data_IF_426422406292
#
_entry.id   IF_426422406292
#
_cell.length_a   1.000
_cell.length_b   1.000
_cell.length_c   1.000
_cell.angle_alpha   90.00
_cell.angle_beta   90.00
_cell.angle_gamma   90.00
#
_symmetry.space_group_name_H-M   'P 1'
#
loop_
_entity.id
_entity.type
_entity.pdbx_description
1 polymer ?
#
# COMPACT_ATOMS: atom_id res chain seq x y z
N UNK A 1 -12.81 -78.17 14.94
CA UNK A 1 -12.06 -77.05 15.60
C UNK A 1 -11.16 -76.79 14.81
N UNK A 2 -11.40 -75.36 14.29
CA UNK A 2 -10.05 -74.54 13.44
C UNK A 2 -9.50 -73.28 14.56
N UNK A 3 -8.44 -73.20 14.21
CA UNK A 3 -7.65 -72.18 15.08
C UNK A 3 -7.79 -70.70 14.08
N UNK A 4 -7.83 -69.39 14.48
CA UNK A 4 -8.32 -68.36 13.74
C UNK A 4 -7.50 -67.66 14.66
N UNK A 5 -5.91 -67.37 13.71
CA UNK A 5 -5.15 -65.96 13.98
C UNK A 5 -5.69 -64.18 13.40
N UNK A 6 -5.43 -63.13 14.71
CA UNK A 6 -5.50 -62.12 14.31
C UNK A 6 -4.64 -61.73 13.09
N UNK A 7 -5.47 -61.03 11.90
CA UNK A 7 -5.07 -59.48 11.69
C UNK A 7 -5.66 -58.67 10.70
N UNK A 8 -5.58 -57.44 12.07
CA UNK A 8 -5.88 -56.32 11.78
C UNK A 8 -5.44 -55.00 12.57
N UNK A 9 -4.67 -54.68 11.72
CA UNK A 9 -3.47 -53.36 11.77
C UNK A 9 -2.65 -53.31 10.37
N UNK A 10 -3.27 -52.93 9.28
CA UNK A 10 -2.44 -52.60 8.60
C UNK A 10 -3.14 -51.37 7.33
N UNK A 11 -4.24 -51.17 7.51
CA UNK A 11 -5.10 -50.42 6.51
C UNK A 11 -5.71 -49.06 6.90
N UNK A 12 -4.92 -48.49 8.09
CA UNK A 12 -5.47 -46.90 8.31
C UNK A 12 -4.44 -45.97 7.67
N UNK A 13 -3.09 -46.35 8.07
CA UNK A 13 -2.05 -45.09 7.53
C UNK A 13 -1.92 -44.48 6.07
N UNK A 14 -2.25 -45.31 4.77
CA UNK A 14 -2.05 -45.31 3.36
C UNK A 14 -3.01 -44.49 2.93
N UNK A 15 -4.28 -43.92 3.56
CA UNK A 15 -4.62 -43.16 2.69
C UNK A 15 -4.57 -41.62 3.20
N UNK A 16 -3.98 -41.10 4.67
CA UNK A 16 -3.78 -40.06 4.87
C UNK A 16 -2.71 -39.59 4.32
N UNK A 17 -1.65 -40.18 4.20
CA UNK A 17 -0.13 -39.78 3.53
C UNK A 17 -0.38 -39.35 2.38
N UNK A 18 -1.33 -40.58 1.38
CA UNK A 18 -1.57 -39.98 -0.03
C UNK A 18 -2.10 -38.93 -0.56
N UNK A 19 -3.17 -38.87 0.73
CA UNK A 19 -3.77 -37.11 0.47
C UNK A 19 -3.06 -36.19 0.88
N UNK A 20 -2.22 -36.22 1.68
CA UNK A 20 -0.66 -35.03 1.54
C UNK A 20 -0.14 -34.37 1.17
N UNK A 21 0.53 -35.77 0.21
CA UNK A 21 0.93 -35.97 -1.36
C UNK A 21 0.67 -35.69 -2.45
N UNK A 22 -0.98 -35.64 -2.47
CA UNK A 22 -1.77 -35.24 -3.65
C UNK A 22 -1.90 -33.80 -3.65
N UNK A 23 -2.31 -33.30 -2.24
CA UNK A 23 -2.30 -31.62 -1.98
C UNK A 23 -0.98 -31.09 -2.50
N UNK A 24 -0.13 -31.68 -1.58
CA UNK A 24 1.31 -30.74 -1.73
C UNK A 24 2.18 -30.56 -3.16
N UNK A 25 1.43 -31.60 -4.07
CA UNK A 25 2.28 -31.76 -5.47
C UNK A 25 0.87 -30.88 -6.10
N UNK A 26 -0.29 -30.48 -5.60
CA UNK A 26 -1.20 -29.83 -6.50
C UNK A 26 -0.37 -28.19 -5.63
N UNK A 27 -0.46 -27.85 -5.01
CA UNK A 27 -0.09 -26.89 -4.52
C UNK A 27 1.67 -26.09 -4.93
N UNK A 28 2.29 -27.22 -5.21
CA UNK A 28 3.91 -27.07 -6.13
C UNK A 28 3.49 -26.62 -7.32
N UNK A 29 2.21 -27.29 -8.32
CA UNK A 29 2.45 -27.54 -9.24
C UNK A 29 1.05 -25.80 -9.61
N UNK A 30 0.82 -25.49 -8.40
CA UNK A 30 0.08 -24.63 -8.62
C UNK A 30 1.36 -22.99 -8.43
N UNK A 31 2.32 -23.48 -7.31
CA UNK A 31 3.08 -22.56 -7.70
C UNK A 31 4.33 -22.22 -8.75
N UNK A 32 4.57 -23.62 -9.29
CA UNK A 32 4.83 -23.62 -10.96
C UNK A 32 4.19 -22.60 -11.86
N UNK A 33 2.79 -22.87 -11.82
CA UNK A 33 2.74 -22.28 -12.47
C UNK A 33 2.06 -20.90 -12.58
N UNK A 34 1.89 -20.24 -11.08
CA UNK A 34 1.78 -18.97 -10.73
C UNK A 34 3.88 -18.33 -11.13
N UNK A 35 4.61 -19.13 -10.83
CA UNK A 35 5.88 -19.10 -11.24
C UNK A 35 5.89 -18.34 -12.74
N UNK A 36 5.25 -18.99 -13.31
CA UNK A 36 5.13 -18.60 -15.22
C UNK A 36 4.70 -16.78 -15.62
N UNK A 37 4.42 -16.21 -14.50
CA UNK A 37 3.63 -14.75 -15.04
C UNK A 37 4.66 -13.35 -14.78
N UNK A 38 5.79 -13.80 -14.05
CA UNK A 38 6.97 -12.89 -13.68
C UNK A 38 8.62 -13.09 -14.63
N UNK A 39 8.41 -13.75 -15.74
CA UNK A 39 9.51 -13.72 -17.12
C UNK A 39 9.04 -13.20 -18.29
N UNK A 40 8.12 -12.02 -17.93
CA UNK A 40 7.50 -11.46 -19.44
C UNK A 40 8.24 -10.93 -20.57
N UNK A 41 9.76 -10.27 -20.38
CA UNK A 41 10.91 -9.82 -21.12
C UNK A 41 11.82 -11.23 -21.62
N UNK A 42 11.56 -12.00 -20.88
CA UNK A 42 12.85 -12.81 -21.03
C UNK A 42 12.14 -14.53 -22.00
N UNK A 43 10.84 -14.68 -21.53
CA UNK A 43 10.20 -15.80 -21.95
C UNK A 43 9.31 -15.08 -23.71
N UNK A 44 8.91 -13.62 -23.48
CA UNK A 44 8.64 -13.19 -24.93
C UNK A 44 9.93 -13.25 -25.67
N UNK A 45 11.55 -13.01 -25.52
CA UNK A 45 12.64 -13.09 -25.98
C UNK A 45 12.91 -14.32 -26.57
N UNK A 46 12.38 -15.40 -25.37
CA UNK A 46 12.60 -17.08 -25.69
C UNK A 46 11.67 -17.26 -26.52
N UNK A 47 10.52 -17.21 -26.68
CA UNK A 47 9.61 -17.49 -27.68
C UNK A 47 9.83 -16.79 -28.90
N UNK A 48 10.13 -15.56 -28.79
CA UNK A 48 10.54 -14.99 -30.68
C UNK A 48 11.34 -15.91 -30.79
N UNK A 49 12.33 -16.22 -30.13
CA UNK A 49 13.73 -17.02 -30.52
C UNK A 49 13.12 -18.54 -31.01
N UNK A 50 12.20 -19.09 -30.67
CA UNK A 50 11.42 -20.09 -30.82
C UNK A 50 11.08 -20.43 -32.16
N UNK A 51 10.26 -18.83 -31.87
CA UNK A 51 9.09 -18.65 -33.55
C UNK A 51 10.06 -18.15 -34.36
N UNK A 52 11.51 -17.97 -34.52
CA UNK A 52 12.02 -17.53 -35.47
C UNK A 52 13.25 -18.77 -36.33
N UNK A 53 13.03 -19.98 -35.39
CA UNK A 53 13.72 -20.91 -35.61
C UNK A 53 15.20 -20.39 -35.72
N UNK A 54 15.73 -19.40 -35.06
CA UNK A 54 17.31 -18.91 -35.16
C UNK A 54 17.90 -19.68 -34.16
N UNK A 55 18.73 -20.73 -35.07
CA UNK A 55 19.54 -21.70 -34.10
C UNK A 55 20.58 -20.80 -33.75
N UNK A 56 20.40 -20.10 -32.89
CA UNK A 56 21.13 -18.91 -32.53
C UNK A 56 22.54 -19.84 -31.68
N UNK A 57 23.57 -20.05 -31.71
CA UNK A 57 24.53 -20.29 -30.95
C UNK A 57 24.82 -19.81 -29.35
N UNK A 58 24.35 -20.40 -28.67
CA UNK A 58 24.19 -20.49 -27.15
C UNK A 58 24.87 -19.19 -26.58
N UNK A 59 23.82 -18.29 -26.82
CA UNK A 59 24.41 -16.74 -26.11
C UNK A 59 24.53 -16.79 -24.71
N UNK A 60 25.72 -16.37 -23.98
CA UNK A 60 25.81 -16.28 -22.46
C UNK A 60 24.24 -15.33 -22.07
N UNK A 61 23.92 -16.96 -21.02
CA UNK A 61 22.84 -16.50 -20.82
C UNK A 61 22.44 -15.14 -20.17
N UNK A 62 21.17 -14.68 -20.41
CA UNK A 62 20.68 -13.14 -20.53
C UNK A 62 21.29 -12.52 -18.95
N UNK A 63 21.52 -11.56 -18.66
CA UNK A 63 21.96 -10.92 -17.57
C UNK A 63 20.90 -11.40 -16.28
N UNK A 64 19.36 -11.35 -16.95
CA UNK A 64 18.07 -11.26 -16.42
C UNK A 64 18.11 -12.40 -16.31
N UNK A 65 18.64 -13.69 -16.76
CA UNK A 65 18.04 -15.21 -16.11
C UNK A 65 19.57 -15.80 -14.91
N UNK A 66 20.22 -14.79 -14.65
CA UNK A 66 21.46 -14.57 -13.48
C UNK A 66 19.93 -15.36 -12.33
N UNK A 67 20.53 -16.71 -11.64
CA UNK A 67 19.93 -17.09 -10.54
C UNK A 67 20.02 -15.42 -9.40
N UNK A 68 21.02 -15.17 -8.96
CA UNK A 68 20.76 -13.77 -8.25
C UNK A 68 19.72 -12.73 -8.49
N UNK A 69 19.61 -12.36 -9.31
CA UNK A 69 18.58 -11.49 -10.66
C UNK A 69 16.92 -12.56 -10.05
N UNK A 70 17.27 -13.65 -10.64
CA UNK A 70 15.65 -14.36 -10.25
C UNK A 70 15.54 -14.80 -8.55
N UNK A 71 16.23 -14.69 -8.06
CA UNK A 71 15.93 -14.52 -6.47
C UNK A 71 15.64 -13.28 -5.79
N UNK A 72 16.53 -12.24 -6.40
CA UNK A 72 16.00 -10.97 -5.83
C UNK A 72 14.23 -10.12 -6.46
N UNK A 73 13.90 -10.82 -7.81
CA UNK A 73 13.17 -10.70 -8.34
C UNK A 73 11.49 -11.83 -7.54
N UNK A 74 11.84 -12.75 -7.05
CA UNK A 74 11.13 -13.56 -6.25
C UNK A 74 10.92 -12.98 -4.80
N UNK A 75 12.02 -12.50 -4.42
CA UNK A 75 11.83 -11.72 -3.07
C UNK A 75 11.37 -10.37 -3.23
N UNK A 76 11.20 -9.66 -4.35
CA UNK A 76 10.32 -8.33 -4.75
C UNK A 76 8.73 -8.69 -4.94
N UNK A 77 8.54 -9.59 -5.59
CA UNK A 77 7.55 -10.13 -5.88
C UNK A 77 6.74 -10.60 -4.64
N UNK A 78 7.53 -11.26 -3.90
CA UNK A 78 6.61 -11.52 -2.64
C UNK A 78 6.41 -10.55 -1.43
N UNK A 79 7.24 -9.34 -1.35
CA UNK A 79 6.86 -8.48 -0.76
C UNK A 79 5.85 -7.65 -1.16
N UNK A 80 5.10 -7.71 -2.94
CA UNK A 80 4.61 -6.74 -3.29
C UNK A 80 3.17 -7.41 -3.35
N UNK A 81 3.25 -8.78 -3.12
CA UNK A 81 1.82 -10.08 -2.72
C UNK A 81 1.76 -9.40 -1.19
N UNK A 82 2.45 -9.64 -0.65
CA UNK A 82 2.58 -9.72 1.30
C UNK A 82 1.71 -8.09 1.19
N UNK A 83 2.44 -7.12 1.01
CA UNK A 83 1.93 -5.90 0.68
C UNK A 83 0.62 -5.26 0.59
N UNK A 84 0.36 -6.54 -0.80
CA UNK A 84 -1.35 -5.91 -0.98
C UNK A 84 -2.27 -6.65 -0.28
N UNK A 85 -1.70 -8.06 -0.08
CA UNK A 85 -2.67 -8.60 1.31
C UNK A 85 -2.68 -8.32 2.63
N UNK A 86 -1.94 -7.02 3.31
CA UNK A 86 -1.68 -6.73 4.68
C UNK A 86 -2.79 -5.67 4.22
N UNK A 87 -2.25 -4.58 2.81
CA UNK A 87 -3.45 -3.85 3.03
C UNK A 87 -4.65 -3.95 2.49
N UNK A 88 -4.96 -3.36 1.55
CA UNK A 88 -5.99 -4.33 0.91
C UNK A 88 -6.07 -4.84 -0.77
N UNK A 89 -6.39 -6.10 -0.65
CA UNK A 89 -6.42 -7.02 -1.62
C UNK A 89 -7.22 -6.28 -2.86
N UNK A 90 -7.26 -5.75 -3.63
CA UNK A 90 -8.07 -5.49 -4.86
C UNK A 90 -9.23 -6.41 -5.61
N UNK A 91 -8.38 -7.44 -5.58
CA UNK A 91 -9.49 -8.90 -6.19
C UNK A 91 -9.70 -9.82 -5.29
N UNK A 92 -10.29 -9.30 -3.69
CA UNK A 92 -10.83 -10.04 -3.01
C UNK A 92 -11.87 -9.20 -3.06
N UNK A 93 -13.06 -9.91 -3.93
CA UNK A 93 -14.06 -9.19 -4.27
C UNK A 93 -15.32 -8.62 -3.20
N UNK A 94 -14.85 -9.94 -2.19
CA UNK A 94 -15.55 -10.05 -1.04
C UNK A 94 -15.97 -9.18 -0.09
N UNK A 95 -14.26 -8.28 0.34
CA UNK A 95 -13.57 -7.63 0.69
C UNK A 95 -13.06 -6.37 0.36
N UNK A 96 -13.41 -6.05 -1.07
CA UNK A 96 -13.19 -4.78 -1.06
C UNK A 96 -14.09 -3.90 -0.65
N UNK A 97 -13.81 -2.37 0.13
CA UNK A 97 -14.14 -2.00 0.79
C UNK A 97 -15.06 -0.92 -0.61
N UNK A 98 -15.94 -0.06 -0.18
CA UNK A 98 -17.00 0.71 -1.05
C UNK A 98 -16.20 2.06 -1.32
N UNK A 99 -15.58 2.35 -0.53
CA UNK A 99 -14.63 3.72 -0.46
C UNK A 99 -13.36 3.17 -1.91
N UNK A 100 -12.96 3.96 -2.55
CA UNK A 100 -12.09 4.16 -3.52
C UNK A 100 -10.85 4.56 -2.66
N UNK A 101 -10.12 3.88 -2.91
CA UNK A 101 -8.57 3.54 -2.27
C UNK A 101 -7.68 3.69 -2.87
N UNK A 102 -6.04 4.63 -2.65
CA UNK A 102 -5.12 4.10 -3.25
C UNK A 102 -3.96 3.13 -2.78
N UNK A 103 -4.34 2.25 -3.69
CA UNK A 103 -3.40 0.87 -3.50
C UNK A 103 -2.13 0.96 -2.78
N UNK A 104 -1.16 2.24 -3.21
CA UNK A 104 -0.18 2.69 -2.55
C UNK A 104 0.19 3.04 -1.49
N UNK A 105 -0.67 4.61 -1.52
CA UNK A 105 -0.65 5.67 -0.05
C UNK A 105 -1.80 4.69 0.91
N UNK A 106 -2.88 4.37 0.95
CA UNK A 106 -4.04 3.68 1.52
C UNK A 106 -4.71 4.58 1.68
N UNK A 107 -4.91 6.07 0.47
CA UNK A 107 -5.78 7.19 1.10
C UNK A 107 -6.89 6.70 0.44
N UNK A 108 -7.98 7.19 1.35
CA UNK A 108 -8.99 7.08 0.68
C UNK A 108 -9.81 8.39 -0.01
N UNK A 109 -10.26 8.30 -0.76
CA UNK A 109 -10.72 9.15 -2.08
C UNK A 109 -11.50 10.51 -1.27
N UNK A 110 -12.00 11.39 -1.48
CA UNK A 110 -12.50 12.75 -1.25
C UNK A 110 -13.60 12.79 -2.19
N UNK A 111 -14.96 12.72 -1.87
CA UNK A 111 -16.31 13.07 -2.59
C UNK A 111 -15.90 13.25 -3.78
N UNK A 112 -15.36 14.10 -4.31
CA UNK A 112 -15.28 14.80 -5.34
C UNK A 112 -14.72 13.81 -6.48
N UNK A 113 -13.35 13.38 -5.90
CA UNK A 113 -12.28 12.30 -6.89
C UNK A 113 -12.82 10.73 -6.96
N UNK A 114 -13.59 10.65 -5.84
CA UNK A 114 -14.15 9.62 -6.28
C UNK A 114 -15.52 9.22 -7.11
N UNK A 115 -16.06 10.40 -7.34
CA UNK A 115 -17.51 10.70 -7.91
C UNK A 115 -16.57 11.54 -9.78
N UNK A 116 -15.22 11.84 -9.69
CA UNK A 116 -15.10 11.64 -10.70
C UNK A 116 -14.34 10.59 -11.43
N UNK A 117 -13.68 9.85 -10.21
CA UNK A 117 -12.88 8.53 -11.42
C UNK A 117 -14.17 7.64 -11.50
N UNK A 118 -14.85 7.25 -10.39
CA UNK A 118 -16.18 6.44 -10.91
C UNK A 118 -16.90 6.88 -12.19
N UNK A 119 -17.13 8.14 -12.75
CA UNK A 119 -18.17 8.30 -13.67
C UNK A 119 -17.06 8.61 -14.94
N UNK A 120 -15.64 7.76 -14.53
CA UNK A 120 -14.72 8.83 -15.55
C UNK A 120 -15.41 8.08 -17.09
N UNK A 121 -15.21 6.45 -17.05
CA UNK A 121 -16.38 5.98 -17.99
C UNK A 121 -17.30 6.37 -18.89
N UNK A 122 -18.16 6.94 -18.03
CA UNK A 122 -19.71 7.18 -18.94
C UNK A 122 -19.14 8.72 -19.00
N UNK A 123 -18.77 9.37 -18.36
CA UNK A 123 -18.90 11.16 -18.90
C UNK A 123 -17.30 11.08 -20.56
N UNK A 124 -16.77 9.79 -20.79
CA UNK A 124 -15.58 9.38 -21.70
C UNK A 124 -16.66 9.19 -22.60
N UNK A 125 -18.19 8.21 -22.31
CA UNK A 125 -18.72 7.81 -23.69
C UNK A 125 -19.45 8.41 -23.82
N UNK A 126 -20.45 9.74 -23.10
CA UNK A 126 -20.66 11.08 -23.36
C UNK A 126 -20.26 12.08 -24.11
N UNK A 127 -18.76 12.23 -23.81
CA UNK A 127 -17.69 13.17 -24.99
C UNK A 127 -17.40 12.82 -25.95
N UNK A 128 -17.30 11.07 -26.49
CA UNK A 128 -17.20 10.29 -27.37
C UNK A 128 -18.21 10.38 -28.34
N UNK A 129 -19.58 10.37 -27.79
CA UNK A 129 -21.02 10.30 -28.55
C UNK A 129 -20.85 12.08 -29.23
N UNK A 130 -20.39 13.60 -28.20
CA UNK A 130 -20.53 14.42 -28.41
C UNK A 130 -19.66 14.74 -30.14
N UNK A 131 -18.62 14.54 -29.87
CA UNK A 131 -17.55 14.40 -30.43
C UNK A 131 -18.03 13.82 -32.13
N UNK A 132 -18.70 12.67 -31.91
CA UNK A 132 -18.91 11.94 -33.22
C UNK A 132 -20.28 13.01 -33.86
N UNK A 133 -21.18 13.49 -32.89
CA UNK A 133 -22.35 14.48 -33.66
C UNK A 133 -21.63 15.29 -34.23
N UNK A 134 -21.09 16.07 -33.45
CA UNK A 134 -20.31 18.09 -34.18
C UNK A 134 -19.34 17.46 -35.04
N UNK A 135 -18.76 16.41 -34.98
CA UNK A 135 -17.31 16.73 -36.39
C UNK A 135 -17.90 15.72 -37.50
N UNK A 136 -18.76 14.51 -37.46
CA UNK A 136 -19.09 13.61 -38.61
C UNK A 136 -20.38 13.75 -38.51
N UNK A 137 -21.67 13.94 -37.78
CA UNK A 137 -23.06 13.89 -38.29
C UNK A 137 -23.82 15.07 -38.72
N UNK A 138 -23.03 16.30 -38.22
CA UNK A 138 -23.73 17.62 -38.03
C UNK A 138 -23.80 18.42 -39.51
N UNK A 139 -25.09 19.11 -39.76
CA UNK A 139 -24.97 19.93 -41.26
C UNK A 139 -24.14 20.73 -41.21
N UNK A 140 -23.19 21.51 -40.12
CA UNK A 140 -21.71 21.91 -40.48
C UNK A 140 -20.90 21.43 -39.10
N UNK A 141 -20.33 20.61 -39.60
CA UNK A 141 -19.80 19.37 -38.59
C UNK A 141 -18.11 20.86 -38.56
N UNK A 142 -17.71 21.04 -37.29
CA UNK A 142 -16.90 21.53 -36.64
C UNK A 142 -15.58 20.84 -37.39
N UNK A 143 -14.58 21.33 -37.60
CA UNK A 143 -12.99 20.87 -38.67
C UNK A 143 -12.78 19.47 -37.28
N UNK A 144 -12.44 18.32 -37.80
CA UNK A 144 -11.69 17.17 -37.35
C UNK A 144 -10.27 17.36 -36.55
N UNK A 145 -10.21 18.94 -37.17
CA UNK A 145 -8.54 18.88 -36.50
C UNK A 145 -8.61 19.90 -35.39
N UNK A 146 -9.37 20.51 -35.12
CA UNK A 146 -10.09 21.47 -34.27
C UNK A 146 -9.49 20.73 -32.69
N UNK A 147 -8.89 21.84 -32.12
CA UNK A 147 -8.75 21.52 -30.87
C UNK A 147 -9.93 20.85 -29.50
N UNK A 148 -9.82 19.65 -29.44
CA UNK A 148 -10.72 19.37 -28.17
C UNK A 148 -10.79 20.07 -26.38
N UNK A 149 -11.70 20.38 -26.09
CA UNK A 149 -11.04 20.43 -24.75
C UNK A 149 -10.69 19.46 -23.60
N UNK A 150 -9.75 19.43 -23.15
CA UNK A 150 -9.55 18.62 -21.80
C UNK A 150 -10.34 18.54 -20.90
N UNK A 151 -11.09 17.30 -20.33
CA UNK A 151 -11.77 17.55 -19.41
C UNK A 151 -10.80 17.06 -18.11
N UNK A 152 -11.22 18.44 -17.28
CA UNK A 152 -10.47 18.34 -15.69
C UNK A 152 -11.05 17.45 -14.87
N UNK A 153 -10.35 16.15 -14.38
CA UNK A 153 -11.36 15.43 -13.58
C UNK A 153 -10.31 15.31 -12.53
N UNK A 154 -11.15 15.64 -11.54
CA UNK A 154 -9.68 15.47 -10.06
C UNK A 154 -9.18 13.71 -9.94
N UNK A 155 -8.14 13.69 -9.53
CA UNK A 155 -7.87 12.48 -9.27
C UNK A 155 -7.24 12.57 -7.97
N UNK A 156 -6.42 11.47 -7.26
CA UNK A 156 -5.54 11.46 -5.93
C UNK A 156 -4.81 12.87 -5.57
N UNK A 157 -4.17 13.12 -7.04
CA UNK A 157 -3.23 14.30 -6.84
C UNK A 157 -3.76 15.36 -6.44
N UNK A 158 -5.08 16.08 -6.30
CA UNK A 158 -5.84 17.24 -6.15
C UNK A 158 -6.63 16.78 -4.91
N UNK A 159 -6.00 15.68 -3.87
CA UNK A 159 -5.81 15.99 -2.62
C UNK A 159 -5.12 16.18 -1.72
N UNK A 160 -3.61 16.14 -2.56
CA UNK A 160 -2.59 16.95 -1.54
C UNK A 160 -2.82 18.38 -1.20
N UNK A 161 -3.14 18.30 0.34
CA UNK A 161 -3.27 19.48 0.85
C UNK A 161 -2.04 20.09 0.21
N UNK A 162 -2.08 21.81 -0.35
CA UNK A 162 -1.26 22.32 -0.38
C UNK A 162 -1.06 23.31 1.06
N UNK A 163 0.03 23.59 1.58
CA UNK A 163 -0.17 24.70 2.98
C UNK A 163 0.03 26.28 2.33
N UNK A 164 -1.24 26.99 2.05
CA UNK A 164 -1.82 28.07 1.96
C UNK A 164 -0.85 29.07 2.88
N UNK A 165 0.77 29.59 2.24
CA UNK A 165 1.82 30.52 2.56
C UNK A 165 0.96 31.98 2.93
N UNK A 166 0.15 32.47 1.63
CA UNK A 166 -0.79 33.28 1.30
C UNK A 166 -2.09 33.22 0.42
N UNK A 167 -2.93 34.10 0.39
CA UNK A 167 -4.24 33.99 -0.56
C UNK A 167 -3.53 33.61 -1.82
N UNK A 168 -2.85 33.60 -2.26
CA UNK A 168 -2.36 33.34 -3.72
C UNK A 168 -1.32 32.92 -4.05
N UNK A 169 -0.61 31.81 -2.92
CA UNK A 169 0.66 30.80 -3.03
C UNK A 169 0.25 30.01 -2.03
N UNK A 170 -0.58 28.68 -3.06
CA UNK A 170 -0.69 27.09 -2.66
C UNK A 170 0.66 26.76 -2.52
N UNK A 171 1.83 26.47 -1.16
CA UNK A 171 3.52 25.52 -1.62
C UNK A 171 2.59 23.94 -1.17
N UNK A 172 3.01 23.67 -2.24
CA UNK A 172 3.14 21.92 -2.23
C UNK A 172 4.36 21.97 -2.13
N UNK A 173 5.30 20.99 -0.65
CA UNK A 173 6.19 21.38 -1.20
C UNK A 173 6.62 19.52 -0.34
N UNK A 174 6.53 18.70 -1.57
CA UNK A 174 7.28 17.64 -1.88
C UNK A 174 8.81 17.63 -1.12
N UNK A 175 8.52 16.37 0.07
CA UNK A 175 9.98 16.60 0.63
C UNK A 175 11.60 16.15 0.11
N UNK A 176 10.77 15.42 -1.37
CA UNK A 176 12.28 14.82 -2.30
C UNK A 176 12.63 16.55 -2.69
N UNK A 177 11.40 17.05 -3.05
CA UNK A 177 11.94 18.11 -4.22
C UNK A 177 12.84 19.55 -3.00
N UNK A 178 12.26 19.48 -1.72
CA UNK A 178 13.07 19.92 -0.82
C UNK A 178 14.23 19.63 -0.59
N UNK A 179 14.64 18.19 -0.34
CA UNK A 179 15.65 17.71 -0.04
C UNK A 179 16.86 17.74 -1.57
N UNK A 180 16.18 17.83 -2.25
CA UNK A 180 17.24 17.58 -3.53
C UNK A 180 17.87 19.56 -3.85
N UNK A 181 16.83 20.50 -3.58
CA UNK A 181 16.71 22.07 -3.21
C UNK A 181 17.99 22.28 -2.36
N UNK A 182 17.48 21.28 -1.45
CA UNK A 182 18.48 22.03 -0.40
C UNK A 182 19.83 21.45 -0.70
N UNK A 183 19.94 20.02 -1.20
CA UNK A 183 21.33 19.57 -1.75
C UNK A 183 22.40 20.48 -2.84
N UNK A 184 21.22 20.57 -3.78
CA UNK A 184 21.71 22.02 -4.40
C UNK A 184 22.04 23.38 -3.85
N UNK A 185 21.97 23.85 -2.90
CA UNK A 185 21.90 24.83 -1.95
C UNK A 185 23.28 24.82 -1.55
N UNK A 186 23.39 23.63 -0.52
CA UNK A 186 24.64 23.01 0.18
C UNK A 186 25.62 23.25 -0.43
N UNK A 187 25.97 23.10 -2.02
CA UNK A 187 26.88 23.04 -2.94
C UNK A 187 27.52 24.12 -3.31
N UNK A 188 26.43 25.57 -3.63
CA UNK A 188 26.57 26.74 -4.07
C UNK A 188 27.03 27.41 -2.95
N UNK A 189 26.42 27.32 -1.46
CA UNK A 189 26.46 28.35 -0.24
C UNK A 189 26.91 27.35 0.06
N UNK A 190 28.31 27.90 1.48
CA UNK A 190 28.59 26.71 2.33
C UNK A 190 28.03 26.96 3.67
N UNK A 191 26.78 26.24 3.24
CA UNK A 191 25.65 25.76 4.22
C UNK A 191 26.45 24.19 5.01
N UNK A 192 26.64 24.30 6.14
CA UNK A 192 26.46 22.52 6.86
C UNK A 192 25.12 21.92 6.07
N UNK A 193 25.45 20.89 6.02
CA UNK A 193 24.75 19.96 5.67
C UNK A 193 23.99 19.10 6.87
N UNK A 194 24.75 19.10 8.17
CA UNK A 194 24.45 18.88 8.83
C UNK A 194 23.56 19.75 9.87
N UNK A 195 23.81 20.84 9.82
CA UNK A 195 22.91 21.73 10.33
C UNK A 195 21.74 21.81 9.83
N UNK A 196 21.26 21.52 8.39
CA UNK A 196 20.38 21.30 7.95
C UNK A 196 19.40 20.55 8.14
N UNK A 197 19.92 19.10 8.05
CA UNK A 197 19.55 17.68 8.54
C UNK A 197 18.93 17.86 9.84
N UNK A 198 19.58 18.68 10.93
CA UNK A 198 18.74 18.58 11.97
C UNK A 198 17.77 19.32 12.19
N UNK A 199 17.36 19.87 11.21
CA UNK A 199 15.89 20.13 11.21
C UNK A 199 14.97 19.11 10.20
N UNK A 200 13.41 19.35 10.19
CA UNK A 200 12.91 18.35 9.40
C UNK A 200 12.72 19.36 8.12
N UNK A 201 12.93 18.29 6.83
CA UNK A 201 12.72 18.91 5.79
C UNK A 201 11.33 18.80 4.98
N UNK A 202 10.57 18.72 5.71
CA UNK A 202 8.94 18.67 5.68
C UNK A 202 8.08 20.08 5.49
N UNK A 203 7.01 20.41 4.89
CA UNK A 203 6.29 21.18 5.13
C UNK A 203 5.03 20.82 6.65
N UNK A 204 5.31 19.96 7.00
CA UNK A 204 4.05 19.87 8.66
C UNK A 204 5.34 17.90 8.75
N UNK A 205 5.17 18.14 10.07
CA UNK A 205 6.05 17.07 10.85
C UNK A 205 5.96 15.37 10.27
N UNK A 206 6.17 15.12 9.62
CA UNK A 206 5.65 13.08 9.33
C UNK A 206 5.32 12.42 10.57
N UNK A 207 5.47 12.60 11.63
CA UNK A 207 5.22 12.03 12.76
C UNK A 207 3.67 12.14 12.80
N UNK A 208 2.97 13.44 12.48
CA UNK A 208 2.01 13.56 12.95
C UNK A 208 1.09 13.95 11.91
N UNK A 209 1.22 14.16 10.32
CA UNK A 209 0.54 14.35 9.36
C UNK A 209 0.99 13.40 8.13
N UNK A 210 0.04 12.97 7.23
CA UNK A 210 0.42 12.64 5.95
C UNK A 210 0.68 13.29 5.24
N UNK A 211 1.53 12.71 4.15
CA UNK A 211 2.28 13.47 2.99
C UNK A 211 0.88 14.20 2.25
N UNK A 212 -0.30 13.90 2.19
CA UNK A 212 -1.24 15.23 2.12
C UNK A 212 -1.81 16.41 2.57
N UNK A 213 -1.02 16.45 3.69
CA UNK A 213 -1.31 17.48 4.66
C UNK A 213 -2.04 17.03 5.70
N UNK A 214 -2.89 16.22 5.55
CA UNK A 214 -4.02 15.61 6.56
C UNK A 214 -3.32 15.15 8.27
N UNK A 215 -4.21 15.37 9.46
CA UNK A 215 -3.27 15.59 10.47
C UNK A 215 -3.24 13.44 10.75
N UNK A 216 -2.38 12.90 11.40
CA UNK A 216 -2.53 11.32 11.68
C UNK A 216 -3.29 11.64 12.58
N UNK A 217 -5.08 11.02 12.80
CA UNK A 217 -5.88 10.95 13.70
C UNK A 217 -5.58 9.28 14.51
N UNK A 218 -5.44 9.23 15.38
CA UNK A 218 -5.84 7.91 16.35
C UNK A 218 -7.24 8.11 16.96
N UNK A 219 -7.40 6.63 17.30
CA UNK A 219 -8.75 6.25 18.18
C UNK A 219 -8.04 6.68 19.43
N UNK A 220 -9.24 7.48 20.30
CA UNK A 220 -8.72 7.54 21.85
C UNK A 220 -8.02 6.39 22.56
N UNK A 221 -8.73 5.22 22.12
CA UNK A 221 -8.96 3.61 22.55
C UNK A 221 -7.18 3.44 22.09
N UNK A 222 -6.68 3.58 20.91
CA UNK A 222 -5.57 3.20 20.28
C UNK A 222 -4.52 4.05 21.20
N UNK A 223 -4.40 5.00 21.73
CA UNK A 223 -3.57 5.51 22.76
C UNK A 223 -3.60 4.92 24.57
N UNK A 224 -5.11 4.72 24.52
CA UNK A 224 -5.33 3.65 26.00
C UNK A 224 -4.46 2.39 25.79
N UNK A 225 -4.64 1.60 24.84
CA UNK A 225 -4.10 0.75 24.87
C UNK A 225 -2.47 0.19 24.35
N UNK A 226 -1.96 1.23 24.19
CA UNK A 226 -0.22 1.55 23.99
C UNK A 226 -0.13 2.10 25.33
N UNK A 227 -0.76 2.94 26.38
CA UNK A 227 -0.05 3.12 27.68
C UNK A 227 -0.46 2.00 28.64
N UNK A 228 -1.47 0.75 28.42
CA UNK A 228 -1.59 0.03 28.74
C UNK A 228 -0.41 -0.95 29.06
N UNK A 229 0.13 -1.04 27.81
CA UNK A 229 1.23 -1.51 27.29
C UNK A 229 2.59 -1.83 27.88
N UNK A 230 2.84 -0.08 28.39
CA UNK A 230 4.38 0.55 28.98
C UNK A 230 3.86 0.69 30.68
N UNK A 231 2.47 0.36 30.80
CA UNK A 231 2.32 0.76 32.13
C UNK A 231 2.97 -0.75 33.31
N UNK A 232 3.63 -1.09 33.50
CA UNK A 232 3.67 -2.13 34.99
C UNK A 232 2.66 -1.84 35.71
N UNK A 233 1.73 -3.03 36.18
CA UNK A 233 0.47 -2.58 36.97
C UNK A 233 0.97 -2.01 38.32
N UNK A 234 0.62 -1.13 38.76
CA UNK A 234 1.18 -0.45 39.73
C UNK A 234 0.71 -0.70 41.40
N UNK A 235 -0.70 -1.16 40.67
CA UNK A 235 -1.56 -1.14 41.99
C UNK A 235 -2.68 -2.56 41.67
N UNK A 236 -2.26 -3.63 42.38
CA UNK A 236 -3.21 -4.70 42.14
C UNK A 236 -4.59 -4.48 43.70
N UNK A 237 -5.30 -4.79 43.09
CA UNK A 237 -6.49 -5.18 44.72
C UNK A 237 -6.25 -6.13 45.26
N UNK A 238 -6.26 -5.67 46.78
CA UNK A 238 -6.31 -6.81 48.02
C UNK A 238 -7.33 -7.92 47.65
N UNK A 239 -7.01 -9.17 47.64
CA UNK A 239 -8.15 -10.43 47.47
C UNK A 239 -8.76 -10.86 48.65
N UNK A 240 -9.70 -9.82 48.85
CA UNK A 240 -10.75 -9.58 50.65
C UNK A 240 -11.90 -10.15 49.85
N UNK A 241 -12.31 -11.13 51.05
CA UNK A 241 -13.29 -11.54 50.94
C UNK A 241 -14.81 -10.58 51.19
N UNK A 242 -14.65 -9.07 51.60
CA UNK A 242 -15.66 -8.57 51.31
C UNK A 242 -15.32 -7.28 50.62
N UNK A 243 -16.76 -6.72 49.73
CA UNK A 243 -16.47 -5.84 49.07
C UNK A 243 -15.78 -4.52 48.98
N UNK A 244 -14.84 -4.51 48.82
CA UNK A 244 -13.82 -2.98 48.68
C UNK A 244 -13.67 -2.23 47.40
N UNK A 245 -14.16 -1.18 47.70
CA UNK A 245 -14.49 -0.34 46.32
C UNK A 245 -13.32 0.45 46.65
N UNK A 246 -12.53 0.94 45.56
CA UNK A 246 -11.65 1.93 45.40
C UNK A 246 -11.73 3.19 44.44
N UNK A 247 -11.58 4.37 44.82
CA UNK A 247 -12.33 5.32 44.40
C UNK A 247 -11.00 6.36 43.92
N UNK A 248 -10.81 6.34 42.39
CA UNK A 248 -9.63 6.89 42.05
C UNK A 248 -9.77 8.50 41.94
N UNK A 249 -9.57 9.51 42.22
CA UNK A 249 -9.97 11.05 41.18
C UNK A 249 -8.66 11.50 40.26
N UNK A 250 -8.76 10.93 39.23
CA UNK A 250 -7.55 11.20 38.07
C UNK A 250 -7.50 12.73 38.17
N UNK A 251 -8.48 13.60 38.67
CA UNK A 251 -8.57 14.97 37.93
C UNK A 251 -7.33 15.63 39.20
N UNK A 252 -7.99 15.42 40.55
CA UNK A 252 -7.02 15.80 41.66
C UNK A 252 -5.42 15.14 41.60
N UNK A 253 -5.31 14.16 41.24
CA UNK A 253 -4.11 13.90 40.89
C UNK A 253 -2.80 14.59 39.84
N UNK A 254 -3.99 14.88 38.90
CA UNK A 254 -3.19 15.84 37.48
C UNK A 254 -3.22 16.84 37.90
N UNK A 255 -4.18 17.39 39.35
CA UNK A 255 -3.93 19.10 39.71
C UNK A 255 -2.53 18.96 40.97
N UNK A 256 -2.45 17.94 41.22
CA UNK A 256 -1.04 17.81 42.41
C UNK A 256 0.21 18.00 41.90
N UNK A 257 -0.06 18.12 40.34
CA UNK A 257 1.12 17.69 39.73
C UNK A 257 1.91 18.91 39.67
N UNK A 258 3.33 19.00 40.22
CA UNK A 258 3.79 20.59 40.32
C UNK A 258 4.18 20.80 38.02
N UNK A 259 4.32 22.27 38.21
CA UNK A 259 4.20 22.72 36.88
C UNK A 259 5.94 22.27 36.07
N UNK A 260 6.96 22.21 36.91
CA UNK A 260 7.95 21.42 36.32
C UNK A 260 7.85 19.73 35.53
N UNK A 261 6.59 19.24 35.96
CA UNK A 261 6.69 18.20 35.65
C UNK A 261 5.57 18.53 34.12
N UNK A 262 5.51 19.40 33.53
CA UNK A 262 4.82 19.57 32.33
C UNK A 262 5.99 19.71 31.31
N UNK A 263 5.99 18.52 30.48
CA UNK A 263 7.73 18.80 29.12
C UNK A 263 6.84 19.04 28.18
N UNK A 264 6.81 20.05 27.71
CA UNK A 264 5.69 19.81 26.21
C UNK A 264 7.28 19.42 25.48
N UNK A 265 7.87 18.76 24.13
CA UNK A 265 7.84 18.11 23.32
C UNK A 265 8.59 19.86 22.56
#
# INVERSE_FOLDING_TARGET
MKRFRDTSSQVGDLNHQQFYHRSSNQTAQKLRQQKAKTYFGSEYCDAMTELCDAAAHAPKSHKEHGAARMDRDERETIKIMEFVQDRQNPFDLEKVPDELINITSGQVASQKVAKDLSGFLEDGEKLNANFIDERLKSDRPKSFWDPEKRQKLATFTDMIACIATSKFKKLQMDSDVLFRRLLAVSKQRDVSLENVMRHELAAVPPSLFYDDGAMRKTTKADLAKKLESVVEVMQELSDTTEKSEHIIDGMAMLQSLHDSAFQTF
#
